data_IF_689698235314
#
_entry.id   IF_689698235314
#
_cell.length_a   1.000
_cell.length_b   1.000
_cell.length_c   1.000
_cell.angle_alpha   90.00
_cell.angle_beta   90.00
_cell.angle_gamma   90.00
#
_symmetry.space_group_name_H-M   'P 1'
#
loop_
_entity.id
_entity.type
_entity.pdbx_description
1 polymer ?
#
# COMPACT_ATOMS: atom_id res chain seq x y z
N UNK A 1 -16.18 -4.50 -12.58
CA UNK A 1 -15.79 -3.38 -11.74
C UNK A 1 -16.35 -3.48 -10.48
N UNK A 2 -17.77 -3.85 -10.15
CA UNK A 2 -18.04 -4.81 -8.94
C UNK A 2 -17.44 -5.30 -7.90
N UNK A 3 -16.33 -6.52 -8.91
CA UNK A 3 -15.18 -7.35 -7.75
C UNK A 3 -14.52 -6.53 -7.63
N UNK A 4 -13.95 -5.12 -7.94
CA UNK A 4 -13.06 -4.73 -7.71
C UNK A 4 -13.30 -3.81 -6.27
N UNK A 5 -14.12 -3.33 -6.55
CA UNK A 5 -14.92 -2.93 -5.16
C UNK A 5 -15.20 -3.30 -4.29
N UNK A 6 -15.81 -4.42 -4.58
CA UNK A 6 -16.12 -6.04 -2.93
C UNK A 6 -14.44 -5.70 -2.71
N UNK A 7 -13.78 -5.88 -3.56
CA UNK A 7 -12.29 -6.22 -3.21
C UNK A 7 -11.70 -5.05 -1.87
N UNK A 8 -12.21 -3.59 -2.27
CA UNK A 8 -11.56 -2.82 -1.17
C UNK A 8 -12.67 -2.61 -0.20
N UNK A 9 -13.87 -3.12 -0.39
CA UNK A 9 -14.68 -3.04 0.87
C UNK A 9 -14.37 -4.17 1.79
N UNK A 10 -13.53 -5.42 1.24
CA UNK A 10 -13.03 -6.40 1.80
C UNK A 10 -11.75 -6.37 2.71
N UNK A 11 -10.58 -5.39 2.07
CA UNK A 11 -10.00 -4.58 2.81
C UNK A 11 -10.23 -3.72 3.74
N UNK A 12 -11.06 -2.62 3.57
CA UNK A 12 -11.52 -1.71 4.35
C UNK A 12 -12.24 -2.30 5.85
N UNK A 13 -13.09 -3.49 5.93
CA UNK A 13 -13.42 -4.48 6.91
C UNK A 13 -12.08 -4.79 7.14
N UNK A 14 -11.16 -5.59 6.85
CA UNK A 14 -10.13 -6.42 7.73
C UNK A 14 -9.12 -5.10 8.47
N UNK A 15 -8.86 -3.90 7.60
CA UNK A 15 -8.33 -2.88 8.19
C UNK A 15 -9.07 -2.52 9.42
N UNK A 16 -10.72 -2.27 9.44
CA UNK A 16 -11.27 -1.55 10.66
C UNK A 16 -11.10 -2.78 11.58
N UNK A 17 -11.10 -3.92 11.56
CA UNK A 17 -11.23 -5.08 12.43
C UNK A 17 -9.59 -5.60 12.44
N UNK A 18 -8.34 -5.07 12.34
CA UNK A 18 -7.23 -5.49 12.51
C UNK A 18 -6.60 -6.86 11.61
N UNK A 19 -7.84 -7.29 11.27
CA UNK A 19 -7.91 -9.00 10.97
C UNK A 19 -8.13 -9.58 9.66
N UNK A 20 -7.19 -9.99 8.70
CA UNK A 20 -7.58 -10.90 7.82
C UNK A 20 -8.00 -12.29 7.84
N UNK A 21 -8.99 -12.56 7.34
CA UNK A 21 -9.56 -13.93 7.14
C UNK A 21 -8.71 -14.82 5.97
N UNK A 22 -8.57 -16.02 6.02
CA UNK A 22 -7.66 -16.92 5.14
C UNK A 22 -8.42 -16.95 3.85
N UNK A 23 -9.27 -16.95 3.52
CA UNK A 23 -10.34 -16.85 2.42
C UNK A 23 -10.15 -15.64 1.37
N UNK A 24 -10.38 -14.58 2.52
CA UNK A 24 -10.35 -12.78 2.06
C UNK A 24 -8.28 -12.55 1.68
N UNK A 25 -7.84 -13.24 2.04
CA UNK A 25 -6.04 -13.11 2.13
C UNK A 25 -5.74 -13.75 0.28
N UNK A 26 -6.85 -15.11 -0.15
CA UNK A 26 -6.40 -15.27 -1.14
C UNK A 26 -6.66 -14.67 -1.81
N UNK A 27 -7.91 -13.92 -1.81
CA UNK A 27 -8.63 -12.91 -2.68
C UNK A 27 -7.82 -11.47 -2.99
N UNK A 28 -7.15 -11.04 -1.60
CA UNK A 28 -6.39 -10.19 -1.97
C UNK A 28 -5.27 -9.99 -2.47
N UNK A 29 -4.43 -11.45 -2.41
CA UNK A 29 -3.12 -11.83 -2.96
C UNK A 29 -3.53 -11.70 -4.24
N UNK A 30 -4.62 -12.72 -4.91
CA UNK A 30 -4.77 -12.83 -6.14
C UNK A 30 -5.07 -10.73 -7.18
N UNK A 31 -6.38 -10.50 -5.97
CA UNK A 31 -5.95 -8.63 -6.54
C UNK A 31 -4.59 -7.61 -6.61
N UNK A 32 -3.97 -8.54 -5.78
CA UNK A 32 -2.75 -7.65 -6.16
C UNK A 32 -1.55 -7.96 -6.97
N UNK A 33 -1.92 -8.72 -8.02
CA UNK A 33 -1.47 -9.13 -9.35
C UNK A 33 -1.62 -8.20 -10.25
N UNK A 34 -2.88 -7.87 -9.82
CA UNK A 34 -3.09 -6.56 -10.90
C UNK A 34 -2.98 -5.42 -10.74
N UNK A 35 -2.21 -4.38 -11.45
CA UNK A 35 -1.10 -3.26 -11.19
C UNK A 35 -2.40 -2.30 -10.23
N UNK A 36 -3.74 -2.08 -11.29
CA UNK A 36 -3.91 -1.00 -10.89
C UNK A 36 -4.93 -0.89 -9.30
N UNK A 37 -5.29 -2.57 -8.94
CA UNK A 37 -5.80 -3.19 -7.83
C UNK A 37 -4.80 -2.88 -6.80
N UNK A 38 -3.29 -3.01 -7.12
CA UNK A 38 -2.30 -3.00 -6.17
C UNK A 38 -2.22 -1.56 -6.00
N UNK A 39 -2.25 -0.75 -6.88
CA UNK A 39 -2.60 0.45 -6.58
C UNK A 39 -3.23 1.39 -5.65
N UNK A 40 -4.42 0.92 -6.16
CA UNK A 40 -5.89 0.82 -5.46
C UNK A 40 -5.49 0.50 -3.86
N UNK A 41 -5.48 -0.46 -3.62
CA UNK A 41 -4.75 -0.90 -2.16
C UNK A 41 -3.93 -0.17 -1.22
N UNK A 42 -2.58 0.26 -1.82
CA UNK A 42 -1.62 1.29 -1.56
C UNK A 42 -2.57 2.41 -1.43
N UNK A 43 -3.50 3.21 -2.75
CA UNK A 43 -3.63 4.40 -1.97
C UNK A 43 -4.83 4.72 -0.75
N UNK A 44 -5.82 3.42 -0.29
CA UNK A 44 -6.52 2.90 0.55
C UNK A 44 -5.65 3.33 1.35
N UNK A 45 -4.66 2.15 1.86
CA UNK A 45 -3.91 1.89 2.86
C UNK A 45 -3.12 3.18 3.40
N UNK A 46 -2.75 4.54 2.82
CA UNK A 46 -2.66 5.99 2.98
C UNK A 46 -4.12 6.96 3.26
N UNK A 47 -5.27 6.18 3.14
CA UNK A 47 -5.82 7.49 3.20
C UNK A 47 -6.66 8.42 1.89
N UNK A 48 -6.13 7.77 0.80
CA UNK A 48 -6.91 8.42 -0.41
C UNK A 48 -7.87 7.76 -1.04
N UNK A 49 -8.90 7.60 -0.30
CA UNK A 49 -9.77 6.56 -1.03
C UNK A 49 -10.74 7.00 -2.47
N UNK A 50 -10.68 8.12 -2.25
CA UNK A 50 -11.37 9.02 -3.67
C UNK A 50 -10.32 8.08 -5.05
N UNK A 51 -9.26 8.37 -4.86
CA UNK A 51 -7.85 7.52 -5.63
C UNK A 51 -8.18 6.22 -5.52
N UNK A 52 -8.36 5.75 -4.80
CA UNK A 52 -8.38 3.97 -4.71
C UNK A 52 -9.83 3.55 -5.26
N UNK A 53 -10.75 4.57 -5.20
CA UNK A 53 -12.20 3.98 -6.13
C UNK A 53 -11.83 3.95 -7.04
N UNK A 54 -10.87 5.45 -7.65
CA UNK A 54 -10.60 5.69 -9.35
C UNK A 54 -9.81 4.82 -9.67
N UNK A 55 -9.09 4.17 -9.06
CA UNK A 55 -7.83 3.17 -9.48
C UNK A 55 -8.52 1.79 -9.89
N UNK A 56 -9.60 1.52 -8.72
CA UNK A 56 -10.34 0.06 -8.86
C UNK A 56 -11.59 0.16 -10.17
N UNK A 57 -12.04 1.44 -10.16
CA UNK A 57 -13.06 1.68 -11.33
C UNK A 57 -11.83 1.52 -12.63
N UNK A 58 -10.94 1.61 -12.57
CA UNK A 58 -10.15 1.02 -13.94
C UNK A 58 -9.69 2.72 -14.43
N UNK A 59 -9.72 3.91 -13.69
CA UNK A 59 -9.46 5.07 -14.16
C UNK A 59 -7.66 4.80 -13.79
N UNK A 60 -6.91 6.15 -14.69
CA UNK A 60 -5.51 5.51 -14.52
C UNK A 60 -5.60 7.33 -13.04
N UNK A 61 -4.65 7.30 -12.60
CA UNK A 61 -4.24 8.65 -11.29
C UNK A 61 -2.88 8.37 -11.33
N UNK A 62 -2.23 9.77 -11.96
CA UNK A 62 -1.34 10.07 -12.02
C UNK A 62 0.02 10.04 -11.04
N UNK A 63 0.78 9.09 -10.82
CA UNK A 63 1.32 8.30 -10.11
C UNK A 63 2.04 9.72 -8.80
N UNK A 64 2.06 10.23 -9.38
CA UNK A 64 2.22 11.85 -8.39
C UNK A 64 1.47 11.63 -7.10
N UNK A 65 0.45 11.06 -7.26
CA UNK A 65 -0.81 11.14 -5.93
C UNK A 65 0.62 10.34 -5.15
N UNK A 66 1.17 9.13 -4.88
CA UNK A 66 2.43 8.63 -3.99
C UNK A 66 3.35 9.59 -3.22
N UNK A 67 3.15 11.04 -3.66
CA UNK A 67 4.35 11.99 -3.26
C UNK A 67 3.12 13.52 -2.77
N UNK A 68 1.73 13.16 -3.32
CA UNK A 68 0.95 14.10 -3.81
C UNK A 68 0.15 14.86 -1.79
N UNK A 69 1.08 15.34 -1.47
CA UNK A 69 0.81 16.35 -0.03
C UNK A 69 0.65 15.34 1.30
N UNK A 70 -0.20 15.29 2.21
CA UNK A 70 -0.36 14.73 3.44
C UNK A 70 -1.16 13.38 3.61
N UNK A 71 -0.89 12.37 3.97
CA UNK A 71 -1.53 11.12 4.34
C UNK A 71 -1.95 11.32 5.35
N UNK A 72 -3.00 10.04 5.37
CA UNK A 72 -3.77 9.97 7.08
C UNK A 72 -2.91 8.53 7.80
N UNK A 73 -2.51 9.51 8.85
CA UNK A 73 -1.93 8.66 9.72
C UNK A 73 -2.50 7.63 10.73
N UNK A 74 -3.77 7.37 11.21
CA UNK A 74 -5.12 6.43 11.35
C UNK A 74 -5.19 5.32 10.35
N UNK A 75 -5.52 5.85 8.52
CA UNK A 75 -5.31 4.94 7.81
C UNK A 75 -3.64 4.22 8.16
N UNK A 76 -2.93 4.35 8.10
CA UNK A 76 -1.32 4.06 7.92
C UNK A 76 -1.51 2.68 8.89
N UNK A 77 -2.10 3.39 10.39
CA UNK A 77 -1.45 2.58 11.25
C UNK A 77 -2.75 0.91 11.38
N UNK A 78 -3.64 2.01 10.85
CA UNK A 78 -4.74 0.68 10.81
C UNK A 78 -4.43 -0.52 9.29
N UNK A 79 -3.65 -0.01 8.46
CA UNK A 79 -3.65 -0.83 7.51
C UNK A 79 -2.14 -1.65 7.91
N UNK A 80 -1.61 -1.01 8.33
CA UNK A 80 0.11 -1.71 8.87
C UNK A 80 -0.09 -3.17 9.39
N UNK A 81 -1.12 -3.72 10.19
CA UNK A 81 -1.47 -5.00 10.87
C UNK A 81 -1.94 -6.19 9.76
N UNK A 82 -3.09 -5.46 8.72
CA UNK A 82 -3.64 -6.43 7.78
C UNK A 82 -2.46 -6.19 6.17
N UNK A 83 -1.55 -5.61 6.08
CA UNK A 83 -0.64 -6.02 5.30
C UNK A 83 0.24 -6.96 5.55
N UNK A 84 0.97 -6.45 7.30
CA UNK A 84 1.38 -8.14 7.54
C UNK A 84 0.61 -9.49 7.48
N UNK A 85 -0.06 -8.96 8.06
CA UNK A 85 -0.92 -10.81 7.53
C UNK A 85 -0.48 -11.06 6.25
N UNK A 86 -1.34 -10.52 5.38
CA UNK A 86 -0.54 -10.67 3.79
C UNK A 86 0.74 -10.88 3.80
N UNK A 87 1.87 -10.45 4.04
CA UNK A 87 3.12 -10.80 3.98
C UNK A 87 2.78 -12.07 4.37
N UNK A 88 2.52 -12.64 5.55
CA UNK A 88 3.08 -14.07 5.63
C UNK A 88 2.04 -15.13 4.97
N UNK A 89 1.07 -14.50 4.74
CA UNK A 89 0.09 -15.41 3.52
C UNK A 89 1.07 -15.72 2.45
N UNK A 90 1.41 -14.21 1.51
CA UNK A 90 2.35 -14.06 0.52
C UNK A 90 3.38 -15.46 0.44
N UNK A 91 4.16 -15.44 1.30
CA UNK A 91 5.25 -16.33 2.28
C UNK A 91 4.62 -17.66 2.01
N UNK A 92 3.66 -18.66 1.97
CA UNK A 92 2.83 -19.80 1.57
C UNK A 92 2.45 -19.89 0.21
N UNK A 93 1.86 -19.07 -0.59
CA UNK A 93 1.43 -19.00 -1.57
C UNK A 93 2.45 -18.46 -3.35
N UNK A 94 3.48 -18.30 -2.50
CA UNK A 94 4.39 -18.28 -3.86
C UNK A 94 4.90 -16.59 -4.07
N UNK A 95 6.09 -16.53 -4.97
CA UNK A 95 7.18 -15.25 -5.31
C UNK A 95 5.90 -14.59 -5.69
N UNK A 96 5.44 -14.87 -6.70
CA UNK A 96 4.48 -13.78 -7.67
C UNK A 96 3.54 -12.96 -6.34
N UNK A 97 3.13 -13.51 -5.10
CA UNK A 97 2.04 -12.21 -4.35
C UNK A 97 3.42 -11.80 -3.19
N UNK A 98 4.61 -12.05 -3.01
CA UNK A 98 5.38 -11.60 -2.70
C UNK A 98 5.81 -10.59 -2.48
N UNK A 99 6.29 -10.16 -4.05
CA UNK A 99 7.13 -9.06 -4.08
C UNK A 99 5.83 -7.75 -4.37
N UNK A 100 4.80 -7.99 -4.63
CA UNK A 100 3.57 -6.64 -4.14
C UNK A 100 3.35 -6.38 -2.98
N UNK A 101 3.18 -7.22 -2.40
CA UNK A 101 3.23 -6.95 -0.45
C UNK A 101 4.33 -6.13 -0.07
N UNK A 102 5.37 -7.04 -0.26
CA UNK A 102 6.76 -6.20 -0.19
C UNK A 102 6.48 -4.63 -0.02
N UNK A 103 6.23 -4.42 -1.11
CA UNK A 103 6.45 -3.50 -1.82
C UNK A 103 5.27 -2.25 -1.19
N UNK A 104 4.36 -2.84 -0.90
CA UNK A 104 3.31 -2.30 -0.72
C UNK A 104 3.95 -1.55 1.58
N UNK A 105 4.60 -2.90 2.02
CA UNK A 105 5.07 -2.40 3.16
C UNK A 105 6.41 -1.63 2.86
N UNK A 106 6.92 -1.61 2.25
CA UNK A 106 8.10 -0.51 1.55
C UNK A 106 7.93 0.35 1.83
N UNK A 107 7.06 0.83 1.05
CA UNK A 107 6.16 2.27 0.57
C UNK A 107 5.26 2.72 1.77
N UNK A 108 5.04 1.82 2.78
CA UNK A 108 4.21 2.00 4.39
C UNK A 108 5.08 2.93 5.14
N UNK A 109 6.38 1.84 4.88
CA UNK A 109 7.67 2.44 5.97
C UNK A 109 7.82 3.36 5.80
N UNK A 110 8.58 3.98 4.58
CA UNK A 110 9.09 5.21 3.81
C UNK A 110 7.66 6.76 4.32
N UNK A 111 6.51 6.13 3.99
CA UNK A 111 5.44 7.07 4.35
C UNK A 111 5.70 7.27 5.70
N UNK A 112 6.05 6.91 6.43
CA UNK A 112 6.08 7.22 8.35
C UNK A 112 7.66 7.39 8.48
N UNK A 113 8.18 8.14 7.53
CA UNK A 113 9.77 8.39 7.56
C UNK A 113 10.43 7.36 8.33
N UNK A 114 10.13 5.79 7.84
CA UNK A 114 11.40 4.84 8.42
C UNK A 114 12.01 4.42 7.00
N UNK A 115 12.76 4.98 6.88
CA UNK A 115 13.36 5.09 5.25
C UNK A 115 14.46 4.08 5.34
N UNK A 116 15.05 3.78 5.95
CA UNK A 116 16.03 2.33 6.51
C UNK A 116 15.69 1.37 6.54
N UNK A 117 14.09 0.87 7.28
CA UNK A 117 13.59 -0.40 6.83
C UNK A 117 12.81 -0.12 5.52
N UNK A 118 12.74 1.02 5.04
CA UNK A 118 11.84 0.77 3.52
C UNK A 118 13.18 0.38 2.91
N UNK A 119 14.11 0.63 2.71
CA UNK A 119 15.60 0.12 1.88
C UNK A 119 15.55 -0.83 1.64
N UNK A 120 15.38 -1.54 3.12
CA UNK A 120 15.97 -2.63 3.91
C UNK A 120 14.79 -3.40 3.09
N UNK A 121 14.00 -3.69 3.42
CA UNK A 121 12.76 -4.15 2.45
C UNK A 121 12.71 -4.56 0.98
N UNK A 122 12.82 -3.45 0.65
CA UNK A 122 12.52 -2.94 -0.70
C UNK A 122 13.76 -3.41 -1.57
N UNK A 123 15.40 -3.92 -1.17
CA UNK A 123 16.77 -4.53 -1.43
C UNK A 123 16.05 -5.75 -1.82
N UNK A 124 15.13 -6.54 -0.99
CA UNK A 124 14.96 -7.90 -1.81
C UNK A 124 13.76 -8.31 -2.87
N UNK A 125 13.34 -7.35 -3.21
CA UNK A 125 12.45 -6.82 -4.17
C UNK A 125 13.09 -7.14 -5.33
N UNK A 126 12.82 -8.06 -6.83
CA UNK A 126 13.66 -7.86 -7.70
C UNK A 126 13.14 -6.99 -8.62
N UNK A 127 14.47 -6.75 -9.69
CA UNK A 127 14.00 -5.43 -10.73
C UNK A 127 13.24 -4.84 -11.49
N UNK A 128 12.97 -6.42 -12.09
CA UNK A 128 11.46 -6.72 -12.55
C UNK A 128 10.62 -5.87 -12.41
N UNK A 129 10.30 -6.00 -10.83
CA UNK A 129 9.22 -5.40 -10.68
C UNK A 129 9.40 -4.09 -10.34
N UNK A 130 8.40 -3.25 -11.40
CA UNK A 130 8.91 -1.90 -12.14
C UNK A 130 8.52 -1.11 -10.44
N UNK A 131 7.38 -1.27 -9.77
CA UNK A 131 6.89 -0.14 -8.47
C UNK A 131 8.27 -0.50 -7.50
N UNK A 132 8.35 -1.48 -7.55
CA UNK A 132 9.57 -1.12 -6.21
C UNK A 132 11.19 -0.78 -6.71
N UNK A 133 11.28 -0.43 -7.35
CA UNK A 133 12.09 0.23 -8.89
C UNK A 133 12.00 1.96 -8.26
N UNK A 134 10.84 1.92 -8.89
CA UNK A 134 10.71 3.46 -9.11
C UNK A 134 10.73 3.93 -7.58
N UNK A 135 9.76 3.42 -6.08
CA UNK A 135 10.33 3.33 -4.98
C UNK A 135 11.63 3.42 -4.29
N UNK A 136 12.68 2.68 -4.71
CA UNK A 136 13.73 2.70 -4.58
C UNK A 136 14.56 3.55 -5.11
N UNK A 137 13.94 4.37 -6.00
CA UNK A 137 14.33 5.49 -7.11
C UNK A 137 14.23 6.61 -5.77
N UNK A 138 13.00 6.81 -5.91
CA UNK A 138 12.06 7.94 -4.78
C UNK A 138 13.30 7.95 -3.63
N UNK A 139 13.17 6.86 -2.86
CA UNK A 139 13.96 6.69 -1.53
C UNK A 139 15.19 7.64 -1.43
N UNK A 140 15.97 7.25 -2.71
CA UNK A 140 17.04 7.43 -2.58
C UNK A 140 17.18 8.69 -3.82
N UNK A 141 16.30 9.23 -3.81
CA UNK A 141 16.64 10.70 -4.80
C UNK A 141 16.59 11.89 -3.61
N UNK A 142 17.65 12.83 -3.16
CA UNK A 142 18.16 13.46 -2.16
C UNK A 142 16.27 14.56 -2.46
N UNK A 143 16.01 15.07 -3.23
CA UNK A 143 15.17 16.11 -3.58
C UNK A 143 13.50 15.51 -3.38
N UNK A 144 12.85 14.31 -3.46
CA UNK A 144 11.82 13.54 -3.87
C UNK A 144 11.75 13.09 -1.48
N UNK A 145 10.78 14.15 -1.25
CA UNK A 145 10.55 13.92 0.45
C UNK A 145 9.71 12.74 0.62
N UNK A 146 10.08 11.76 1.32
CA UNK A 146 9.17 11.12 1.54
C UNK A 146 7.11 11.74 2.10
N UNK A 147 6.07 11.00 1.54
CA UNK A 147 5.29 11.41 1.27
C UNK A 147 4.66 11.80 3.39
N UNK A 148 4.21 12.85 3.58
CA UNK A 148 4.11 13.38 5.06
C UNK A 148 2.91 12.91 5.48
N UNK A 149 2.97 12.29 6.83
CA UNK A 149 1.78 11.92 7.43
C UNK A 149 1.09 13.20 8.24
N UNK A 150 -0.04 13.35 8.16
CA UNK A 150 -0.66 14.52 8.81
C UNK A 150 -1.08 13.99 10.17
N UNK A 151 -0.12 13.95 11.43
CA UNK A 151 0.00 13.93 12.39
C UNK A 151 -1.44 14.80 12.69
N UNK A 152 -2.49 15.07 13.61
CA UNK A 152 -3.38 15.26 13.64
C UNK A 152 -2.97 16.40 15.02
N UNK A 153 -1.75 17.46 13.92
CA UNK A 153 -2.14 18.55 14.64
C UNK A 153 -2.52 19.48 14.91
N UNK A 154 -4.02 19.56 15.83
CA UNK A 154 -4.68 20.61 16.61
C UNK A 154 -5.34 20.44 15.63
N UNK A 155 -6.90 20.63 15.71
CA UNK A 155 -7.47 21.16 15.64
C UNK A 155 -7.50 22.02 17.39
N UNK A 156 -7.79 23.53 16.73
CA UNK A 156 -7.50 24.62 18.03
C UNK A 156 -9.00 25.01 18.36
N UNK A 157 -9.41 23.92 19.59
CA UNK A 157 -10.77 24.30 19.97
C UNK A 157 -11.87 23.59 19.95
#
# INVERSE_FOLDING_TARGET
>A
MDADLRTLDVLATAVASGKLADAHATELLHALTRPLMRDAILAAAVGRLDDARALASGRRVDARWLTAGPLDPSAIEAARPVVAQLEAAALGAGEQYQWPVTTILGYLDWATGRTLAAATRLRRVPPSYAMATMLKEAIAHPFIPAPRLLALVGSPR
#
